data_IF_956300883726
#
_entry.id   IF_956300883726
#
_cell.length_a   1.000
_cell.length_b   1.000
_cell.length_c   1.000
_cell.angle_alpha   90.00
_cell.angle_beta   90.00
_cell.angle_gamma   90.00
#
_symmetry.space_group_name_H-M   'P 1'
#
loop_
_entity.id
_entity.type
_entity.pdbx_description
1 polymer ?
#
# COMPACT_ATOMS: atom_id res chain seq x y z
N UNK A 1 13.94 -6.38 36.05
CA UNK A 1 13.68 -6.86 34.83
C UNK A 1 12.07 -6.31 33.93
N UNK A 2 11.34 -6.01 34.71
CA UNK A 2 10.12 -6.00 33.63
C UNK A 2 10.88 -4.57 32.66
N UNK A 3 11.47 -3.41 33.59
CA UNK A 3 10.90 -2.68 33.36
C UNK A 3 11.84 -2.12 32.03
N UNK A 4 12.98 -3.90 31.81
CA UNK A 4 13.74 -3.32 30.52
C UNK A 4 13.46 -4.13 29.39
N UNK A 5 12.49 -5.49 29.56
CA UNK A 5 11.80 -5.84 28.72
C UNK A 5 10.87 -4.74 28.19
N UNK A 6 10.03 -4.14 28.76
CA UNK A 6 9.12 -2.96 28.66
C UNK A 6 9.94 -2.20 27.56
N UNK A 7 11.10 -1.46 27.68
CA UNK A 7 11.84 -0.46 27.30
C UNK A 7 12.33 -1.53 25.66
N UNK A 8 12.93 -2.50 25.94
CA UNK A 8 13.71 -3.45 24.49
C UNK A 8 12.20 -3.69 23.95
N UNK A 9 10.84 -3.82 24.02
CA UNK A 9 9.75 -4.30 23.46
C UNK A 9 9.87 -2.75 22.66
N UNK A 10 9.79 -1.57 23.39
CA UNK A 10 9.57 -0.16 22.54
C UNK A 10 10.77 0.09 21.73
N UNK A 11 11.46 -0.05 21.97
CA UNK A 11 12.71 0.11 20.94
C UNK A 11 12.62 -1.14 19.79
N UNK A 12 12.24 -2.13 20.22
CA UNK A 12 11.95 -2.94 19.38
C UNK A 12 10.75 -2.67 17.95
N UNK A 13 9.97 -1.95 18.70
CA UNK A 13 8.47 -1.68 17.90
C UNK A 13 8.88 -0.25 17.25
N UNK A 14 9.65 1.01 17.61
CA UNK A 14 10.62 2.37 17.29
C UNK A 14 10.97 1.60 16.11
N UNK A 15 12.17 1.25 16.05
CA UNK A 15 12.71 0.53 14.67
C UNK A 15 12.05 0.11 13.53
N UNK A 16 10.78 -1.12 13.73
CA UNK A 16 10.18 -1.63 13.04
C UNK A 16 9.18 -0.86 12.26
N UNK A 17 8.24 0.26 13.39
CA UNK A 17 7.83 1.38 12.55
C UNK A 17 8.50 2.36 11.58
N UNK A 18 9.63 2.53 12.28
CA UNK A 18 10.81 3.18 11.19
C UNK A 18 11.08 2.49 10.03
N UNK A 19 11.57 1.48 10.11
CA UNK A 19 12.01 0.60 8.55
C UNK A 19 10.68 0.25 7.97
N UNK A 20 9.25 -0.20 8.55
CA UNK A 20 8.39 -0.68 7.33
C UNK A 20 7.27 0.55 6.99
N UNK A 21 7.60 1.40 8.01
CA UNK A 21 6.21 2.71 8.31
C UNK A 21 6.58 3.99 7.70
N UNK A 22 7.83 4.01 7.60
CA UNK A 22 8.49 5.50 7.92
C UNK A 22 7.62 6.86 8.95
N UNK A 23 8.16 7.82 8.45
CA UNK A 23 7.89 8.84 9.78
C UNK A 23 6.48 8.47 10.06
N UNK A 24 5.30 8.00 9.32
CA UNK A 24 3.92 8.62 9.77
C UNK A 24 4.15 7.44 10.98
N UNK A 25 4.34 5.63 10.74
CA UNK A 25 4.74 4.97 11.87
C UNK A 25 5.31 5.04 12.88
N UNK A 26 6.65 6.04 13.11
CA UNK A 26 6.72 6.56 14.11
C UNK A 26 6.23 7.67 14.87
N UNK A 27 5.17 8.41 14.34
CA UNK A 27 4.47 9.56 14.67
C UNK A 27 3.35 9.02 15.40
N UNK A 28 2.72 7.96 14.81
CA UNK A 28 1.43 6.91 15.67
C UNK A 28 2.06 6.64 16.48
N UNK A 29 3.48 5.67 16.53
CA UNK A 29 3.91 5.24 17.62
C UNK A 29 4.53 5.75 18.93
N UNK A 30 4.74 7.04 18.31
CA UNK A 30 4.83 8.12 19.78
C UNK A 30 3.82 8.56 20.25
N UNK A 31 2.52 8.70 19.55
CA UNK A 31 1.12 9.47 20.13
C UNK A 31 0.82 7.75 20.99
N UNK A 32 0.88 6.76 20.27
CA UNK A 32 0.68 5.95 21.36
C UNK A 32 1.43 5.59 22.67
N UNK A 33 2.70 5.88 22.78
CA UNK A 33 3.59 5.82 23.83
C UNK A 33 3.05 6.89 25.10
N UNK A 34 3.21 7.80 24.34
CA UNK A 34 2.54 9.12 25.00
C UNK A 34 0.90 8.84 25.58
N UNK A 35 -0.07 8.29 25.10
CA UNK A 35 -1.35 8.15 25.37
C UNK A 35 -1.16 6.59 26.63
N UNK A 36 0.12 5.81 26.24
CA UNK A 36 0.31 4.56 27.38
C UNK A 36 0.53 5.22 28.79
N UNK A 37 1.63 6.44 28.80
CA UNK A 37 2.44 7.05 29.86
C UNK A 37 1.07 7.83 30.66
N UNK A 38 0.41 8.99 29.17
CA UNK A 38 -0.31 9.65 30.06
C UNK A 38 -1.90 9.62 30.58
N UNK A 39 -2.42 8.65 29.89
CA UNK A 39 -3.91 8.18 30.06
C UNK A 39 -3.81 7.76 31.47
N UNK A 40 -3.03 6.72 32.01
CA UNK A 40 -3.33 6.26 33.24
C UNK A 40 -2.97 7.35 34.46
N UNK A 41 -2.27 8.13 34.44
CA UNK A 41 -2.04 9.51 35.21
C UNK A 41 -3.66 10.38 35.39
N UNK A 42 -4.24 10.16 34.30
CA UNK A 42 -5.45 11.42 34.39
C UNK A 42 -6.46 10.19 34.51
N UNK A 43 -6.79 8.98 35.01
CA UNK A 43 -7.56 8.29 35.54
C UNK A 43 -7.00 7.42 37.14
N UNK A 44 -7.42 8.13 38.03
CA UNK A 44 -6.01 7.74 39.43
C UNK A 44 -7.30 6.48 40.07
N UNK A 45 -8.53 6.49 39.50
CA UNK A 45 -9.06 5.49 40.16
C UNK A 45 -10.17 4.08 39.85
N UNK A 46 -9.53 3.51 38.44
CA UNK A 46 -10.05 2.61 37.71
C UNK A 46 -8.95 2.11 37.20
N UNK A 47 -8.12 0.96 37.72
CA UNK A 47 -7.42 0.08 37.28
C UNK A 47 -8.06 -0.53 35.57
N UNK A 48 -7.73 0.04 34.36
CA UNK A 48 -7.88 -0.39 33.01
C UNK A 48 -7.59 -1.80 33.17
N UNK A 49 -7.84 -2.92 32.72
CA UNK A 49 -7.52 -4.10 32.34
C UNK A 49 -6.92 -4.32 31.65
N UNK A 50 -5.59 -5.03 31.83
CA UNK A 50 -4.44 -5.08 30.64
C UNK A 50 -4.71 -5.91 29.39
N UNK A 51 -5.99 -6.20 28.89
CA UNK A 51 -7.04 -6.91 28.63
C UNK A 51 -7.41 -5.82 27.57
N UNK A 52 -8.36 -4.89 28.71
CA UNK A 52 -8.92 -3.85 27.94
C UNK A 52 -7.75 -2.84 27.04
N UNK A 53 -6.76 -2.73 27.59
CA UNK A 53 -5.39 -1.84 27.27
C UNK A 53 -4.49 -1.84 25.76
N UNK A 54 -4.60 -3.59 25.76
CA UNK A 54 -4.42 -4.60 24.57
C UNK A 54 -5.45 -4.34 23.67
N UNK A 55 -6.38 -4.45 23.74
CA UNK A 55 -7.27 -4.36 22.33
C UNK A 55 -7.84 -2.97 22.21
N UNK A 56 -7.30 -1.45 22.71
CA UNK A 56 -7.48 -0.26 22.55
C UNK A 56 -6.26 -0.03 21.95
N UNK A 57 -5.00 -0.74 22.06
CA UNK A 57 -4.03 -0.59 21.22
C UNK A 57 -3.97 -0.90 19.97
N UNK A 58 -4.23 -2.24 19.68
CA UNK A 58 -4.67 -2.79 18.68
C UNK A 58 -5.68 -2.47 17.39
N UNK A 59 -6.75 -2.17 18.23
CA UNK A 59 -7.77 -1.03 17.68
C UNK A 59 -7.35 0.09 16.61
N UNK A 60 -6.68 0.74 17.73
CA UNK A 60 -5.90 2.29 17.36
C UNK A 60 -4.79 1.68 16.65
N UNK A 61 -4.18 0.58 16.19
CA UNK A 61 -3.19 0.29 15.52
C UNK A 61 -4.04 -0.19 13.90
N UNK A 62 -4.69 -0.89 14.14
CA UNK A 62 -5.47 -1.11 12.97
C UNK A 62 -6.44 -0.22 12.28
N UNK A 63 -7.18 0.78 13.43
CA UNK A 63 -7.34 2.05 12.52
C UNK A 63 -6.24 2.97 12.01
N UNK A 64 -5.27 3.01 12.69
CA UNK A 64 -4.41 3.85 12.32
C UNK A 64 -4.03 3.58 10.94
N UNK A 65 -3.73 1.78 10.81
CA UNK A 65 -2.87 1.66 9.26
C UNK A 65 -4.16 1.67 8.44
N UNK A 66 -5.54 1.34 8.58
CA UNK A 66 -6.66 1.40 7.55
C UNK A 66 -6.65 2.83 6.86
N UNK A 67 -6.24 3.71 7.93
CA UNK A 67 -6.73 5.18 7.38
C UNK A 67 -6.12 5.74 6.39
N UNK A 68 -4.40 5.18 6.99
CA UNK A 68 -3.44 5.37 6.03
C UNK A 68 -3.62 4.57 4.54
N UNK A 69 -4.37 3.02 4.69
CA UNK A 69 -4.35 2.35 3.75
C UNK A 69 -5.29 3.36 2.96
N UNK A 70 -6.61 3.87 3.32
CA UNK A 70 -7.61 4.07 2.73
C UNK A 70 -6.90 5.40 1.98
N UNK A 71 -6.19 6.43 2.78
CA UNK A 71 -5.71 7.74 2.21
C UNK A 71 -4.59 7.08 0.98
N UNK A 72 -4.33 6.25 1.11
CA UNK A 72 -3.38 6.08 -0.15
C UNK A 72 -4.23 5.19 -1.49
N UNK A 73 -5.61 4.91 -0.93
CA UNK A 73 -5.93 4.14 -2.28
C UNK A 73 -7.27 4.89 -2.33
N UNK A 74 -7.19 6.53 -2.06
CA UNK A 74 -8.39 7.39 -2.46
C UNK A 74 -7.27 8.37 -3.55
N UNK A 75 -8.08 8.88 -4.22
CA UNK A 75 -7.37 10.05 -5.10
C UNK A 75 -6.37 9.91 -6.36
N UNK A 76 -6.58 8.74 -7.15
CA UNK A 76 -6.32 8.57 -8.41
C UNK A 76 -7.67 9.13 -9.46
N UNK A 77 -7.26 9.63 -10.51
CA UNK A 77 -8.06 10.51 -11.55
C UNK A 77 -9.08 9.11 -11.63
N UNK A 78 -10.04 9.71 -12.24
CA UNK A 78 -11.18 8.68 -12.63
C UNK A 78 -10.99 8.06 -14.09
N UNK A 79 -10.29 8.58 -14.96
CA UNK A 79 -9.86 7.89 -16.08
C UNK A 79 -8.60 6.97 -15.66
N UNK A 80 -7.90 7.21 -14.62
CA UNK A 80 -6.70 5.97 -14.26
C UNK A 80 -7.39 5.03 -13.52
N UNK A 81 -8.44 4.99 -12.94
CA UNK A 81 -9.24 3.47 -12.60
C UNK A 81 -10.25 3.09 -13.43
N UNK A 82 -10.44 3.84 -14.16
CA UNK A 82 -11.35 3.50 -15.56
C UNK A 82 -10.48 2.76 -16.30
N UNK A 83 -9.30 2.76 -16.80
CA UNK A 83 -8.33 2.46 -17.17
C UNK A 83 -7.76 0.55 -16.78
N UNK A 84 -7.78 0.27 -15.31
CA UNK A 84 -8.17 -0.26 -14.25
C UNK A 84 -8.58 -1.63 -14.75
N UNK A 85 -10.19 -0.86 -14.95
CA UNK A 85 -11.50 -1.57 -14.78
C UNK A 85 -11.31 -2.38 -16.29
N UNK A 86 -11.09 -1.39 -17.36
CA UNK A 86 -11.04 -1.95 -18.61
C UNK A 86 -10.19 -3.55 -18.70
N UNK A 87 -8.89 -3.07 -18.35
CA UNK A 87 -7.64 -4.01 -18.60
C UNK A 87 -8.37 -5.59 -17.45
N UNK A 88 -9.40 -5.16 -16.45
CA UNK A 88 -10.04 -6.01 -15.45
C UNK A 88 -10.84 -7.14 -16.75
N UNK A 89 -11.68 -5.75 -17.40
CA UNK A 89 -12.64 -6.22 -18.32
C UNK A 89 -12.10 -7.00 -19.49
N UNK A 90 -10.88 -6.93 -20.16
CA UNK A 90 -10.40 -7.29 -21.08
C UNK A 90 -9.67 -8.72 -20.89
N UNK A 91 -9.22 -8.77 -19.57
CA UNK A 91 -8.78 -10.05 -19.05
C UNK A 91 -9.42 -11.08 -18.83
N UNK A 92 -10.61 -10.76 -18.10
CA UNK A 92 -12.27 -11.69 -18.30
C UNK A 92 -12.55 -12.26 -19.49
N UNK A 93 -12.43 -10.73 -20.60
CA UNK A 93 -12.51 -11.27 -22.16
C UNK A 93 -12.04 -12.78 -22.72
N UNK A 94 -10.59 -12.65 -22.56
CA UNK A 94 -9.60 -13.56 -22.60
C UNK A 94 -9.79 -14.92 -21.77
N UNK A 95 -10.77 -15.25 -20.79
CA UNK A 95 -11.08 -16.12 -20.11
C UNK A 95 -10.22 -16.01 -18.71
N UNK A 96 -10.04 -15.03 -18.34
CA UNK A 96 -9.12 -15.36 -16.87
C UNK A 96 -10.15 -14.63 -16.36
N UNK A 97 -9.63 -14.90 -14.54
CA UNK A 97 -10.19 -14.35 -13.37
C UNK A 97 -9.19 -13.41 -12.61
N UNK A 98 -8.71 -12.57 -13.02
CA UNK A 98 -7.63 -11.42 -12.77
C UNK A 98 -8.53 -11.30 -11.22
N UNK A 99 -7.17 -11.59 -10.29
CA UNK A 99 -7.18 -11.09 -8.92
C UNK A 99 -6.33 -10.07 -8.49
N UNK A 100 -6.92 -9.15 -8.07
CA UNK A 100 -5.32 -8.48 -7.23
C UNK A 100 -5.87 -6.94 -6.27
N UNK A 101 -5.40 -6.30 -5.75
CA UNK A 101 -5.69 -5.33 -4.66
C UNK A 101 -4.91 -3.81 -5.15
N UNK A 102 -5.78 -3.01 -4.84
CA UNK A 102 -5.19 -1.46 -5.41
C UNK A 102 -3.86 -1.16 -3.95
N UNK A 103 -3.34 -0.67 -3.87
CA UNK A 103 -1.87 -0.83 -3.03
C UNK A 103 -1.44 0.52 -3.29
N UNK A 104 -1.47 1.62 -4.10
CA UNK A 104 -0.89 2.96 -4.13
C UNK A 104 -1.50 3.65 -5.23
N UNK A 105 -2.50 4.90 -4.97
CA UNK A 105 -2.89 5.70 -5.77
C UNK A 105 -2.01 6.83 -5.83
N UNK A 106 -2.87 8.15 -5.69
CA UNK A 106 -2.45 9.68 -5.26
C UNK A 106 -1.21 9.75 -3.97
N UNK A 107 -0.03 10.24 -4.20
CA UNK A 107 0.53 10.43 -3.28
C UNK A 107 0.85 11.66 -2.82
N UNK A 108 1.20 12.31 -1.91
CA UNK A 108 1.46 13.57 -1.66
C UNK A 108 2.99 13.72 -1.78
N UNK A 109 3.56 14.93 -1.75
CA UNK A 109 4.98 15.15 -2.24
C UNK A 109 6.02 14.45 -1.37
N UNK A 110 5.56 14.73 -0.23
CA UNK A 110 6.20 13.97 1.20
C UNK A 110 6.24 12.48 1.40
N UNK A 111 5.04 12.03 1.13
CA UNK A 111 5.03 10.25 0.77
C UNK A 111 5.98 10.19 -0.26
N UNK A 112 5.58 10.79 -1.28
CA UNK A 112 6.92 9.95 -2.55
C UNK A 112 8.33 10.48 -2.06
N UNK A 113 8.87 11.35 -1.68
CA UNK A 113 10.16 12.01 -1.43
C UNK A 113 10.66 10.64 -0.34
N UNK A 114 9.81 10.10 0.50
CA UNK A 114 10.40 8.87 1.33
C UNK A 114 10.78 7.76 0.49
N UNK A 115 10.01 7.38 -0.66
CA UNK A 115 9.68 6.50 -1.19
C UNK A 115 10.95 6.19 -2.05
N UNK A 116 11.75 5.11 -1.53
CA UNK A 116 13.49 4.79 -2.30
C UNK A 116 12.81 4.47 -3.67
N UNK A 117 13.42 5.31 -4.33
CA UNK A 117 13.56 4.93 -5.82
C UNK A 117 11.95 5.93 -6.05
N UNK A 118 12.16 6.70 -5.66
CA UNK A 118 10.57 7.63 -6.36
C UNK A 118 11.48 8.83 -7.06
N UNK A 119 10.73 9.31 -8.20
CA UNK A 119 11.02 9.82 -8.72
C UNK A 119 10.22 11.74 -8.24
N UNK A 120 10.89 12.67 -8.63
CA UNK A 120 10.23 13.66 -8.26
C UNK A 120 8.75 14.32 -9.15
N UNK A 121 8.88 13.70 -10.39
CA UNK A 121 7.61 13.95 -10.96
C UNK A 121 6.73 12.68 -10.97
N UNK A 122 6.77 11.92 -10.54
CA UNK A 122 6.07 10.39 -10.45
C UNK A 122 4.49 11.03 -10.66
N UNK A 123 3.77 10.26 -11.17
CA UNK A 123 2.57 10.12 -11.74
C UNK A 123 1.45 10.05 -10.68
N UNK A 124 1.87 9.31 -9.70
CA UNK A 124 1.22 9.28 -8.00
C UNK A 124 1.08 10.82 -7.58
N UNK A 125 2.03 11.51 -7.72
CA UNK A 125 1.06 12.93 -6.95
C UNK A 125 0.38 13.63 -8.05
N UNK A 126 -0.24 13.65 -9.11
CA UNK A 126 -0.99 13.80 -9.77
C UNK A 126 -2.32 12.72 -9.80
N UNK A 127 -2.40 11.72 -9.38
CA UNK A 127 -3.43 10.75 -9.05
C UNK A 127 -3.83 9.93 -10.95
N UNK A 128 -2.27 10.07 -11.46
CA UNK A 128 -2.42 9.70 -12.84
C UNK A 128 -1.78 7.98 -12.96
N UNK A 129 -1.52 7.38 -11.79
CA UNK A 129 -0.67 6.37 -11.74
C UNK A 129 -1.76 5.29 -10.43
N UNK A 130 -1.47 3.89 -10.29
CA UNK A 130 -1.86 3.19 -9.57
C UNK A 130 -1.11 2.33 -9.54
N UNK A 131 -0.75 1.67 -8.33
CA UNK A 131 0.39 0.32 -8.20
C UNK A 131 -1.18 -0.60 -7.67
N UNK A 132 -0.76 -1.67 -8.65
CA UNK A 132 -1.39 -2.76 -7.98
C UNK A 132 -0.68 -4.35 -7.57
N UNK A 133 -1.33 -4.74 -6.17
CA UNK A 133 -0.43 -5.82 -6.21
C UNK A 133 -1.61 -7.30 -6.67
N UNK A 134 -0.67 -7.83 -7.78
CA UNK A 134 -1.15 -9.01 -8.41
C UNK A 134 -1.44 -10.10 -7.02
N UNK A 135 -2.13 -10.81 -7.13
CA UNK A 135 -2.34 -12.34 -6.29
C UNK A 135 -2.45 -13.34 -7.15
N UNK A 136 -3.47 -13.25 -8.84
CA UNK A 136 -3.46 -14.18 -10.04
C UNK A 136 -4.37 -13.75 -10.59
N UNK A 137 -3.70 -13.95 -11.85
CA UNK A 137 -4.75 -13.69 -13.12
C UNK A 137 -5.20 -15.01 -13.86
N UNK A 138 -4.29 -15.89 -14.24
CA UNK A 138 -4.48 -17.08 -15.01
C UNK A 138 -5.08 -18.38 -14.24
N UNK A 139 -5.26 -18.31 -13.19
CA UNK A 139 -6.21 -19.22 -12.12
C UNK A 139 -5.37 -20.09 -11.73
N UNK A 140 -3.72 -20.44 -11.53
CA UNK A 140 -3.07 -21.14 -11.13
C UNK A 140 -2.72 -20.69 -9.42
N UNK A 141 -3.36 -19.94 -9.03
CA UNK A 141 -3.12 -19.24 -7.87
C UNK A 141 -1.82 -18.65 -7.02
N UNK A 142 -0.69 -18.33 -8.22
CA UNK A 142 0.44 -17.42 -7.90
C UNK A 142 0.25 -17.10 -9.08
N UNK A 143 1.52 -15.68 -8.47
CA UNK A 143 1.86 -14.79 -9.50
C UNK A 143 2.66 -14.61 -10.27
N UNK A 144 3.18 -14.53 -11.59
CA UNK A 144 4.31 -15.16 -12.11
C UNK A 144 4.33 -14.43 -13.58
N UNK A 145 5.17 -14.84 -13.95
CA UNK A 145 5.86 -13.98 -15.85
C UNK A 145 4.95 -13.98 -16.59
N UNK A 146 3.58 -15.31 -16.11
CA UNK A 146 2.97 -15.32 -17.49
C UNK A 146 1.58 -14.31 -17.30
N UNK A 147 1.50 -14.07 -15.54
CA UNK A 147 -0.15 -13.36 -15.14
C UNK A 147 0.91 -12.16 -15.76
N UNK A 148 2.12 -11.88 -15.37
CA UNK A 148 2.71 -10.29 -15.67
C UNK A 148 2.56 -10.19 -17.11
N UNK A 149 2.43 -10.97 -18.30
CA UNK A 149 2.42 -11.18 -19.89
C UNK A 149 1.19 -10.90 -20.18
N UNK A 150 0.20 -11.39 -19.40
CA UNK A 150 -1.06 -11.61 -19.62
C UNK A 150 -1.86 -10.06 -19.39
N UNK A 151 -1.46 -9.26 -18.15
CA UNK A 151 -1.66 -7.97 -17.81
C UNK A 151 -1.15 -7.21 -19.11
N UNK A 152 0.35 -7.34 -19.31
CA UNK A 152 0.64 -5.89 -20.54
C UNK A 152 0.21 -6.38 -21.51
N UNK A 153 -0.75 -7.57 -22.08
CA UNK A 153 -0.85 -7.60 -23.14
C UNK A 153 -2.48 -7.06 -22.98
N UNK A 154 -3.26 -7.37 -21.85
CA UNK A 154 -4.74 -6.75 -21.60
C UNK A 154 -4.69 -5.06 -21.64
N UNK A 155 -3.49 -4.58 -20.97
CA UNK A 155 -2.72 -2.90 -21.12
C UNK A 155 -3.31 -2.51 -22.57
N UNK A 156 -2.55 -3.18 -23.56
CA UNK A 156 -1.84 -2.63 -25.16
C UNK A 156 -3.12 -2.85 -25.53
N UNK A 157 -4.21 -3.77 -25.33
CA UNK A 157 -5.09 -3.89 -25.87
C UNK A 157 -6.32 -2.77 -25.82
N UNK A 158 -6.54 -2.52 -23.95
CA UNK A 158 -7.30 -1.13 -23.85
C UNK A 158 -7.09 0.22 -24.44
N UNK A 159 -4.96 0.22 -24.26
CA UNK A 159 -4.55 1.13 -24.86
C UNK A 159 -4.84 1.42 -26.16
N UNK A 160 -5.23 0.51 -27.05
CA UNK A 160 -5.52 0.08 -28.39
C UNK A 160 -6.69 1.07 -29.17
N UNK A 161 -7.27 0.40 -27.95
CA UNK A 161 -9.23 0.78 -28.11
C UNK A 161 -9.15 2.48 -27.71
N UNK A 162 -8.73 2.47 -26.61
CA UNK A 162 -8.82 4.02 -25.95
C UNK A 162 -7.30 4.74 -25.81
N UNK A 163 -7.31 5.41 -26.66
CA UNK A 163 -5.81 6.52 -27.03
C UNK A 163 -5.65 7.19 -25.74
N UNK A 164 -6.65 7.85 -25.81
CA UNK A 164 -6.44 8.75 -24.09
C UNK A 164 -6.18 8.22 -23.15
N UNK A 165 -6.09 7.09 -22.80
CA UNK A 165 -5.47 6.41 -22.07
C UNK A 165 -4.26 5.52 -21.65
N UNK A 166 -3.35 5.59 -23.15
CA UNK A 166 -2.14 5.46 -23.00
C UNK A 166 -1.23 6.09 -22.15
N UNK A 167 -0.42 4.92 -21.59
CA UNK A 167 0.56 5.44 -20.55
C UNK A 167 1.75 3.80 -20.19
N UNK A 168 2.53 4.15 -19.33
CA UNK A 168 3.52 2.96 -19.12
C UNK A 168 2.57 1.67 -18.08
N UNK A 169 3.11 0.69 -18.59
CA UNK A 169 2.58 -0.44 -17.33
C UNK A 169 4.02 -1.33 -17.37
N UNK A 170 4.46 -1.77 -15.82
CA UNK A 170 5.53 -1.63 -15.63
C UNK A 170 4.90 -2.90 -14.31
N UNK A 171 5.32 -4.24 -14.85
CA UNK A 171 5.54 -5.31 -13.77
C UNK A 171 7.11 -5.21 -12.66
N UNK A 172 7.13 -5.52 -11.65
CA UNK A 172 8.31 -5.36 -10.96
C UNK A 172 8.59 -6.87 -10.36
N UNK A 173 8.16 -8.03 -12.06
CA UNK A 173 8.81 -9.44 -11.20
C UNK A 173 10.14 -9.57 -10.93
N UNK A 174 11.03 -8.85 -11.45
CA UNK A 174 12.74 -9.01 -11.89
C UNK A 174 13.38 -8.01 -10.41
N UNK A 175 12.65 -7.53 -9.55
CA UNK A 175 13.23 -7.00 -8.43
C UNK A 175 13.67 -8.01 -7.84
N UNK A 176 15.00 -7.06 -7.08
CA UNK A 176 16.00 -8.15 -6.20
C UNK A 176 15.40 -9.13 -5.27
N UNK A 177 16.68 -10.36 -4.69
CA UNK A 177 15.57 -10.92 -3.76
C UNK A 177 15.05 -10.21 -2.49
N UNK A 178 15.34 -9.19 -1.99
CA UNK A 178 14.99 -8.80 -0.57
C UNK A 178 13.54 -7.88 -0.73
N UNK A 179 13.13 -7.77 -2.06
CA UNK A 179 12.07 -7.19 -2.60
C UNK A 179 10.77 -8.05 -2.25
N UNK A 180 9.96 -9.06 -1.85
CA UNK A 180 9.35 -10.07 -1.75
C UNK A 180 7.86 -8.98 -1.96
N UNK A 181 7.43 -8.18 -1.47
CA UNK A 181 5.88 -7.75 -1.72
C UNK A 181 6.21 -6.87 -3.01
N UNK A 182 7.50 -6.40 -3.80
CA UNK A 182 7.66 -6.04 -4.98
C UNK A 182 7.63 -6.43 -6.54
N UNK A 183 7.79 -7.74 -6.24
CA UNK A 183 7.58 -8.61 -7.08
C UNK A 183 6.15 -9.01 -7.84
N UNK A 184 4.96 -8.57 -6.83
CA UNK A 184 3.36 -9.08 -7.08
C UNK A 184 2.93 -7.58 -7.64
N UNK A 185 3.79 -6.62 -7.82
CA UNK A 185 3.42 -5.17 -7.79
C UNK A 185 3.06 -4.79 -9.36
N UNK A 186 2.41 -4.25 -10.03
CA UNK A 186 2.21 -3.72 -11.34
C UNK A 186 2.02 -2.33 -11.16
N UNK A 187 3.20 -1.56 -12.03
CA UNK A 187 2.72 0.02 -12.13
C UNK A 187 2.12 0.24 -12.89
N UNK A 188 0.84 1.41 -13.09
CA UNK A 188 0.15 1.30 -14.33
C UNK A 188 -0.10 2.88 -14.24
N UNK A 189 0.58 3.65 -15.54
CA UNK A 189 0.15 5.19 -15.24
C UNK A 189 -0.92 5.58 -16.62
N UNK A 190 -1.15 6.78 -16.41
CA UNK A 190 -2.14 7.44 -17.39
C UNK A 190 -0.66 8.52 -18.20
N UNK A 191 -0.19 8.78 -19.33
CA UNK A 191 0.44 9.98 -19.74
C UNK A 191 -0.27 10.35 -21.22
N UNK A 192 -0.82 11.68 -20.70
CA UNK A 192 -1.25 12.42 -21.71
C UNK A 192 -0.36 12.35 -22.79
N UNK A 193 -1.04 12.77 -24.04
CA UNK A 193 -0.16 12.27 -25.95
C UNK A 193 0.79 13.77 -25.55
#
# INVERSE_FOLDING_TARGET
>A
MKIIFIALGIIAALIFGLVYAGYIGAFGFAFMLLATFYLPKIHHKKSISKVRFFTLFVSFYILGYGLMYVIGLLGAEKETLTKLELIKDELKAMGHNPKWVIISQKRNRWINKELKNSVSNSKHLYGKAVDVYVLDINGDLSYNQTDAKLFEIANQKVEKKNPGLKGFCKPYIKTKPNHYFTRHMIHIDRRKP
#
